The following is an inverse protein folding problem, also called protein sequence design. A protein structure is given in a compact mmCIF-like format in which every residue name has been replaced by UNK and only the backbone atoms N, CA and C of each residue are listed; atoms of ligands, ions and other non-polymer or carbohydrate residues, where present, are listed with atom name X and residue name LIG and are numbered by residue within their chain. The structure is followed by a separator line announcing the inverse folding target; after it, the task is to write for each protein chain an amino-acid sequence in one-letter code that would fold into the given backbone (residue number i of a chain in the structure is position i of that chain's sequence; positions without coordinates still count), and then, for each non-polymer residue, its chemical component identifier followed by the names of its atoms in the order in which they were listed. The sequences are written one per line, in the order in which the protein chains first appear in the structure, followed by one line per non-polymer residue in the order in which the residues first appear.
data_IF_414016380093
#
_entry.id   IF_414016380093
#
_cell.length_a   1.000
_cell.length_b   1.000
_cell.length_c   1.000
_cell.angle_alpha   90.00
_cell.angle_beta   90.00
_cell.angle_gamma   90.00
#
_symmetry.space_group_name_H-M   'P 1'
#
loop_
_entity.id
_entity.type
_entity.pdbx_description
1 polymer ?
#
# COMPACT_ATOMS: atom_id res chain seq x y z
N UNK A 1 30.84 14.71 7.98
CA UNK A 1 29.64 14.08 8.20
C UNK A 1 29.97 12.93 8.40
N UNK A 2 29.80 12.09 9.32
CA UNK A 2 29.45 10.46 9.79
C UNK A 2 28.80 9.75 8.84
N UNK A 3 28.26 10.15 7.50
CA UNK A 3 27.45 9.49 6.90
C UNK A 3 27.76 9.43 5.73
N UNK A 4 28.43 10.46 5.28
CA UNK A 4 29.35 10.20 3.97
C UNK A 4 30.54 9.19 3.92
N UNK A 5 29.72 8.34 2.49
CA UNK A 5 30.92 7.51 1.96
C UNK A 5 30.40 6.14 2.54
N UNK A 6 29.14 5.56 3.19
CA UNK A 6 28.13 4.21 3.33
C UNK A 6 27.61 4.02 2.22
N UNK A 7 27.90 2.82 1.76
CA UNK A 7 27.07 1.78 0.72
C UNK A 7 26.12 1.56 1.27
N UNK A 8 25.42 1.53 2.43
CA UNK A 8 24.44 0.94 2.61
C UNK A 8 23.53 2.19 3.12
N UNK A 9 22.09 2.45 2.81
CA UNK A 9 21.35 3.57 3.07
C UNK A 9 21.19 3.58 4.43
N UNK A 10 21.37 4.86 4.59
CA UNK A 10 20.99 5.30 6.43
C UNK A 10 19.66 6.03 6.39
N UNK A 11 18.75 5.72 7.21
CA UNK A 11 17.53 6.58 7.28
C UNK A 11 17.86 7.46 8.91
N UNK A 12 17.41 8.36 8.38
CA UNK A 12 17.33 9.29 10.10
C UNK A 12 16.12 8.85 10.30
N UNK A 13 15.95 8.16 11.85
CA UNK A 13 14.46 8.19 12.66
C UNK A 13 14.81 9.25 13.49
N UNK A 14 13.67 10.59 13.19
CA UNK A 14 13.64 11.51 14.78
C UNK A 14 12.52 11.51 15.51
N UNK A 15 12.46 12.13 16.53
CA UNK A 15 11.30 11.75 17.32
C UNK A 15 9.98 11.97 16.94
N UNK A 16 9.39 12.91 15.88
CA UNK A 16 8.04 12.55 15.20
C UNK A 16 8.28 11.03 14.45
N UNK A 17 8.77 11.22 14.20
CA UNK A 17 9.02 9.14 13.54
C UNK A 17 8.74 8.15 14.53
N UNK A 18 9.33 8.64 15.41
CA UNK A 18 8.78 7.35 16.78
C UNK A 18 8.29 7.84 17.24
N UNK A 19 7.41 9.22 17.06
CA UNK A 19 5.73 9.33 17.91
C UNK A 19 4.80 8.39 16.64
N UNK A 20 4.83 8.89 15.69
CA UNK A 20 3.84 8.54 14.57
C UNK A 20 3.91 7.17 14.28
N UNK A 21 4.56 6.33 14.62
CA UNK A 21 5.39 4.94 14.29
C UNK A 21 3.95 3.81 14.90
N UNK A 22 3.31 2.63 14.10
CA UNK A 22 2.26 1.84 15.10
C UNK A 22 2.75 1.31 16.10
N UNK A 23 3.68 1.61 16.98
CA UNK A 23 3.94 1.07 18.29
C UNK A 23 3.39 1.76 19.52
N UNK A 24 3.01 0.77 20.66
CA UNK A 24 2.73 1.35 21.67
C UNK A 24 3.76 1.17 22.62
N UNK A 25 5.21 2.68 22.64
CA UNK A 25 5.95 2.65 23.52
C UNK A 25 5.74 2.69 25.18
N UNK A 26 4.20 2.93 25.33
CA UNK A 26 4.35 2.65 26.53
C UNK A 26 4.04 1.70 27.32
N UNK A 27 3.73 0.50 26.63
CA UNK A 27 3.62 -1.46 26.90
C UNK A 27 5.00 -1.99 26.88
N UNK A 28 6.06 -1.06 27.02
CA UNK A 28 7.67 -1.58 26.79
C UNK A 28 7.61 -2.17 28.01
N UNK A 29 7.57 -3.51 28.77
CA UNK A 29 7.55 -3.95 29.63
C UNK A 29 8.81 -4.29 29.84
N UNK A 30 9.17 -4.36 31.53
CA UNK A 30 10.93 -4.72 31.53
C UNK A 30 11.05 -5.82 31.53
N UNK A 31 11.68 -6.42 30.72
CA UNK A 31 11.88 -7.56 30.13
C UNK A 31 11.64 -8.45 28.89
N UNK A 32 10.84 -7.89 27.93
CA UNK A 32 10.64 -8.85 26.66
C UNK A 32 10.78 -8.04 25.56
N UNK A 33 11.00 -8.27 24.43
CA UNK A 33 10.98 -7.74 23.06
C UNK A 33 10.17 -7.79 22.37
N UNK A 34 8.76 -7.92 23.45
CA UNK A 34 7.29 -8.39 22.56
C UNK A 34 7.14 -6.86 22.30
N UNK A 35 7.27 -6.42 21.25
CA UNK A 35 6.21 -5.29 20.58
C UNK A 35 4.79 -5.65 20.35
N UNK A 36 3.80 -5.22 20.49
CA UNK A 36 2.40 -4.81 20.59
C UNK A 36 2.38 -3.46 19.45
N UNK A 37 2.61 -4.15 18.51
CA UNK A 37 2.32 -2.84 17.01
C UNK A 37 1.05 -2.70 17.33
N UNK A 38 0.33 -1.10 17.76
CA UNK A 38 -0.47 -0.62 17.78
C UNK A 38 -1.20 -1.12 15.93
N UNK A 39 -2.41 -1.73 16.40
CA UNK A 39 -2.79 -1.29 14.89
C UNK A 39 -3.43 -0.60 14.90
N UNK A 40 -3.24 0.36 13.71
CA UNK A 40 -3.88 1.63 12.92
C UNK A 40 -5.70 1.10 13.01
N UNK A 41 -5.94 2.46 13.84
CA UNK A 41 -7.43 2.11 13.24
C UNK A 41 -8.05 2.30 12.09
N UNK A 42 -8.81 0.81 12.18
CA UNK A 42 -9.40 0.60 10.46
C UNK A 42 -10.74 1.24 9.88
N UNK A 43 -10.87 2.05 9.61
CA UNK A 43 -11.47 2.97 8.82
C UNK A 43 -12.96 2.20 8.28
N UNK A 44 -13.90 2.35 8.86
CA UNK A 44 -15.71 1.93 8.42
C UNK A 44 -15.61 2.51 7.05
N UNK A 45 -16.44 1.53 5.73
CA UNK A 45 -16.95 2.48 4.64
C UNK A 45 -18.24 3.23 4.93
N UNK A 46 -18.34 4.17 4.69
CA UNK A 46 -19.30 5.10 4.56
C UNK A 46 -20.50 4.98 3.62
N UNK A 47 -21.69 5.03 3.92
CA UNK A 47 -22.95 4.45 2.52
C UNK A 47 -22.80 5.12 1.11
N UNK A 48 -21.99 5.88 0.98
CA UNK A 48 -21.82 6.44 -0.23
C UNK A 48 -20.95 5.50 -0.87
N UNK A 49 -19.55 4.90 -0.15
CA UNK A 49 -18.81 4.20 -0.34
C UNK A 49 -19.35 2.66 -0.34
N UNK A 50 -20.21 2.22 0.12
CA UNK A 50 -20.58 1.34 0.22
C UNK A 50 -21.35 0.91 -1.25
N UNK A 51 -22.29 1.76 -1.32
CA UNK A 51 -23.13 2.02 -2.57
C UNK A 51 -22.14 1.77 -3.88
N UNK A 52 -21.34 2.70 -4.01
CA UNK A 52 -20.49 2.49 -5.05
C UNK A 52 -20.00 1.20 -5.33
N UNK A 53 -19.47 0.51 -4.03
CA UNK A 53 -18.54 -0.72 -4.21
C UNK A 53 -19.34 -2.32 -4.97
N UNK A 54 -21.18 -1.65 -4.31
CA UNK A 54 -22.06 -2.70 -4.58
C UNK A 54 -22.16 -2.46 -6.53
N UNK A 55 -22.26 -1.01 -6.88
CA UNK A 55 -22.47 -0.96 -8.02
C UNK A 55 -21.46 -0.93 -9.23
N UNK A 56 -20.54 -1.09 -8.96
CA UNK A 56 -19.18 -1.68 -9.63
C UNK A 56 -18.95 -2.97 -9.35
N UNK A 57 -19.42 -3.53 -7.99
CA UNK A 57 -19.30 -5.25 -8.27
C UNK A 57 -20.31 -5.71 -9.58
N UNK A 58 -21.79 -5.06 -9.62
CA UNK A 58 -22.98 -5.16 -10.32
C UNK A 58 -22.20 -4.90 -11.66
N UNK A 59 -21.49 -3.77 -11.77
CA UNK A 59 -21.10 -3.49 -13.19
C UNK A 59 -20.31 -4.52 -13.94
N UNK A 60 -19.21 -5.07 -12.88
CA UNK A 60 -18.40 -6.07 -13.37
C UNK A 60 -19.15 -7.78 -13.50
N UNK A 61 -20.16 -7.97 -13.16
CA UNK A 61 -21.45 -9.08 -13.37
C UNK A 61 -21.33 -8.84 -14.81
N UNK A 62 -21.29 -7.70 -15.35
CA UNK A 62 -21.77 -7.73 -16.82
C UNK A 62 -21.10 -7.33 -17.91
N UNK A 63 -20.40 -6.87 -17.41
CA UNK A 63 -19.10 -6.20 -18.40
C UNK A 63 -17.52 -5.73 -17.30
N UNK A 64 -16.80 -5.98 -18.28
CA UNK A 64 -15.29 -6.46 -17.97
C UNK A 64 -14.26 -5.38 -17.17
N UNK A 65 -14.91 -4.25 -17.58
CA UNK A 65 -14.29 -2.58 -17.22
C UNK A 65 -15.35 -1.84 -16.97
N UNK A 66 -14.95 -0.67 -16.27
CA UNK A 66 -16.13 0.62 -15.60
C UNK A 66 -14.94 1.67 -15.64
N UNK A 67 -16.49 2.78 -15.36
CA UNK A 67 -15.70 4.10 -14.80
C UNK A 67 -16.61 4.27 -13.49
N UNK A 68 -16.03 4.51 -12.65
CA UNK A 68 -16.20 5.47 -11.41
C UNK A 68 -15.83 6.78 -11.02
N UNK A 69 -16.87 7.34 -11.35
CA UNK A 69 -17.06 9.11 -11.48
C UNK A 69 -16.97 9.82 -9.45
N UNK A 70 -16.20 10.09 -8.80
CA UNK A 70 -16.41 10.79 -7.66
C UNK A 70 -15.46 12.04 -7.24
N UNK A 71 -16.16 12.72 -6.43
CA UNK A 71 -15.61 14.34 -6.11
C UNK A 71 -14.38 13.68 -5.24
N UNK A 72 -13.23 15.09 -5.13
CA UNK A 72 -12.32 15.05 -4.49
C UNK A 72 -12.08 14.80 -3.28
N UNK A 73 -11.84 14.09 -2.33
CA UNK A 73 -11.81 13.94 -1.23
C UNK A 73 -12.90 12.91 -0.37
N UNK A 74 -13.52 12.40 -1.46
CA UNK A 74 -14.63 11.40 -0.85
C UNK A 74 -13.98 10.11 -0.49
N UNK A 75 -12.55 10.15 -0.27
CA UNK A 75 -11.83 8.65 -0.25
C UNK A 75 -11.71 7.66 -1.54
N UNK A 76 -11.38 7.65 -2.15
CA UNK A 76 -11.62 6.75 -3.63
C UNK A 76 -10.34 5.81 -3.12
N UNK A 77 -9.41 6.37 -2.77
CA UNK A 77 -8.34 5.46 -2.10
C UNK A 77 -8.62 4.58 -1.59
N UNK A 78 -9.11 4.71 -0.78
CA UNK A 78 -9.15 3.69 0.78
C UNK A 78 -10.81 3.12 0.15
N UNK A 79 -11.74 3.59 -0.62
CA UNK A 79 -12.61 2.46 -1.51
C UNK A 79 -12.72 1.51 -2.46
N UNK A 80 -11.09 2.34 -3.18
CA UNK A 80 -10.74 0.94 -3.94
C UNK A 80 -10.09 -0.21 -3.59
N UNK A 81 -9.43 0.11 -2.29
CA UNK A 81 -8.39 -0.71 -1.10
C UNK A 81 -9.94 -1.53 -1.08
N UNK A 82 -11.35 -1.05 -0.33
CA UNK A 82 -12.44 -2.03 -0.35
C UNK A 82 -12.60 -2.79 -1.48
N UNK A 83 -12.70 -2.24 -2.16
CA UNK A 83 -13.51 -3.11 -3.63
C UNK A 83 -12.54 -3.75 -3.95
N UNK A 84 -11.07 -3.39 -3.82
CA UNK A 84 -9.87 -4.95 -3.81
C UNK A 84 -10.02 -6.00 -3.15
N UNK A 85 -10.48 -5.79 -1.71
CA UNK A 85 -10.56 -6.92 -0.81
C UNK A 85 -11.93 -7.39 -0.74
N UNK A 86 -13.15 -6.95 -1.48
CA UNK A 86 -14.36 -7.66 -2.15
C UNK A 86 -14.13 -8.73 -2.97
N UNK A 87 -13.08 -7.95 -4.57
CA UNK A 87 -13.38 -8.98 -5.29
C UNK A 87 -11.99 -10.07 -4.53
N UNK A 88 -11.39 -9.69 -3.60
CA UNK A 88 -10.39 -10.91 -3.39
C UNK A 88 -10.89 -12.01 -2.76
N UNK A 89 -12.11 -11.58 -2.08
CA UNK A 89 -13.13 -12.50 -1.18
C UNK A 89 -13.61 -13.17 -2.57
N UNK A 90 -14.34 -12.69 -2.90
CA UNK A 90 -14.74 -13.16 -4.33
C UNK A 90 -13.96 -14.36 -5.22
N UNK A 91 -12.79 -13.32 -5.10
CA UNK A 91 -11.66 -14.39 -6.09
C UNK A 91 -11.20 -15.75 -5.20
N UNK A 92 -12.11 -16.22 -4.25
CA UNK A 92 -11.36 -17.61 -3.24
C UNK A 92 -10.43 -16.85 -2.17
N UNK A 93 -10.63 -15.50 -2.21
CA UNK A 93 -8.65 -15.13 -0.70
C UNK A 93 -7.97 -14.78 -1.71
N UNK A 94 -7.38 -14.93 -2.82
CA UNK A 94 -6.81 -14.36 -3.77
C UNK A 94 -6.48 -13.74 -4.98
N UNK A 95 -6.32 -12.54 -4.55
CA UNK A 95 -6.17 -11.62 -5.66
C UNK A 95 -4.95 -10.93 -6.42
N UNK A 96 -4.50 -11.03 -7.88
CA UNK A 96 -3.31 -10.10 -8.39
C UNK A 96 -4.15 -8.38 -9.28
N UNK A 97 -3.50 -7.71 -8.28
CA UNK A 97 -4.23 -6.21 -8.63
C UNK A 97 -2.94 -5.50 -9.39
N UNK A 98 -3.31 -4.75 -10.36
CA UNK A 98 -2.30 -3.59 -10.81
C UNK A 98 -3.01 -2.23 -10.69
N UNK A 99 -2.41 -1.65 -9.81
CA UNK A 99 -2.60 -0.51 -9.37
C UNK A 99 -2.41 0.99 -10.19
N UNK A 100 -2.94 1.88 -10.93
CA UNK A 100 -2.03 2.47 -11.75
C UNK A 100 -2.45 4.06 -11.09
N UNK A 101 -1.46 4.82 -10.90
CA UNK A 101 -1.51 6.46 -10.59
C UNK A 101 -0.53 7.23 -11.32
N UNK A 102 -1.41 8.53 -11.57
CA UNK A 102 -0.52 9.66 -12.65
C UNK A 102 0.87 9.96 -11.69
N UNK A 103 0.85 10.09 -10.89
CA UNK A 103 2.39 10.09 -10.38
C UNK A 103 3.41 9.50 -8.80
N UNK A 104 4.04 9.50 -8.97
CA UNK A 104 4.94 9.09 -7.92
C UNK A 104 4.74 8.75 -6.29
N UNK A 105 4.41 10.40 -6.34
CA UNK A 105 3.80 10.91 -4.49
C UNK A 105 2.15 10.00 -4.82
N UNK A 106 1.26 9.73 -5.44
CA UNK A 106 0.06 9.47 -5.17
C UNK A 106 0.10 8.22 -5.30
N UNK A 107 1.40 7.13 -5.93
CA UNK A 107 1.75 6.15 -5.64
C UNK A 107 2.04 5.82 -4.22
N UNK A 108 3.17 6.91 -3.97
CA UNK A 108 3.57 6.02 -2.60
C UNK A 108 2.57 6.56 -1.56
N UNK A 109 1.56 7.82 -1.41
CA UNK A 109 0.01 7.87 -0.82
C UNK A 109 -0.54 6.88 -0.83
N UNK A 110 -1.16 5.71 -1.83
CA UNK A 110 -2.06 5.41 -1.97
C UNK A 110 -1.19 3.60 -1.52
N UNK A 111 -0.28 3.38 -1.78
CA UNK A 111 0.57 2.27 -1.17
C UNK A 111 0.64 1.91 0.74
N UNK A 112 0.37 3.73 1.31
CA UNK A 112 0.86 3.80 2.48
C UNK A 112 -0.55 3.47 3.26
N UNK A 113 -1.87 3.98 2.50
CA UNK A 113 -3.67 3.93 2.80
C UNK A 113 -3.38 2.61 2.80
N UNK A 114 -3.45 1.71 1.80
CA UNK A 114 -3.76 0.17 1.82
C UNK A 114 -2.65 -0.28 2.45
N UNK A 115 -1.77 -0.23 2.85
CA UNK A 115 -1.14 -0.96 3.89
C UNK A 115 -1.52 -1.07 5.02
N UNK A 116 -1.84 0.73 5.67
CA UNK A 116 -2.35 0.91 6.84
C UNK A 116 -3.71 0.35 7.01
N UNK A 117 -4.96 0.19 6.14
CA UNK A 117 -5.99 0.07 6.05
C UNK A 117 -6.60 -1.14 5.92
N UNK A 118 -5.41 -2.06 5.03
CA UNK A 118 -5.91 -3.51 4.65
C UNK A 118 -6.74 -4.02 5.80
N UNK A 119 -7.93 -5.44 5.11
CA UNK A 119 -7.98 -6.28 6.18
C UNK A 119 -7.16 -7.77 5.73
N UNK A 120 -6.77 -7.80 4.76
CA UNK A 120 -5.98 -8.45 4.10
C UNK A 120 -4.79 -8.80 3.88
N UNK A 121 -4.06 -9.99 3.95
CA UNK A 121 -2.53 -9.50 3.72
C UNK A 121 -2.32 -8.56 2.20
N UNK A 122 -1.85 -8.06 2.04
CA UNK A 122 -1.12 -7.19 1.28
C UNK A 122 0.38 -7.59 0.49
N UNK A 123 0.85 -8.25 -0.15
CA UNK A 123 2.32 -8.11 -0.67
C UNK A 123 2.32 -6.97 -1.77
N UNK A 124 3.01 -5.73 -1.97
CA UNK A 124 3.21 -4.61 -2.80
C UNK A 124 4.09 -5.05 -3.64
N UNK A 125 4.48 -4.44 -4.52
CA UNK A 125 5.53 -4.23 -5.56
C UNK A 125 5.10 -3.14 -6.39
N UNK A 126 6.14 -2.11 -6.40
CA UNK A 126 6.13 -0.85 -6.90
C UNK A 126 7.59 -0.77 -8.29
N UNK A 127 6.33 -0.38 -9.16
CA UNK A 127 7.49 -0.15 -10.43
C UNK A 127 7.45 1.08 -10.70
N UNK A 128 8.69 1.99 -10.54
CA UNK A 128 8.78 3.37 -10.61
C UNK A 128 10.32 3.76 -11.03
N UNK A 129 9.68 4.48 -12.66
CA UNK A 129 11.11 4.58 -14.01
C UNK A 129 12.15 5.56 -13.06
N UNK A 130 11.83 6.19 -11.83
CA UNK A 130 12.80 7.83 -11.44
C UNK A 130 13.19 7.67 -9.97
N UNK A 131 14.21 7.02 -9.63
CA UNK A 131 15.62 7.15 -9.03
C UNK A 131 15.65 8.66 -8.27
N UNK A 132 15.84 9.53 -9.61
CA UNK A 132 15.76 10.79 -9.68
C UNK A 132 14.76 11.78 -8.97
N UNK A 133 13.39 11.30 -9.24
CA UNK A 133 12.12 12.29 -9.16
C UNK A 133 12.57 12.52 -7.62
N UNK A 134 12.63 12.32 -6.45
CA UNK A 134 12.75 12.42 -4.70
C UNK A 134 14.28 13.55 -4.80
N UNK A 135 14.92 14.29 -5.80
CA UNK A 135 15.76 15.49 -5.57
C UNK A 135 15.00 17.21 -5.63
N UNK A 136 13.47 17.19 -5.97
CA UNK A 136 12.89 18.50 -5.74
C UNK A 136 11.07 17.96 -5.71
N UNK A 137 10.84 17.61 -5.19
CA UNK A 137 9.52 17.43 -4.91
C UNK A 137 9.63 17.19 -3.22
N UNK A 138 8.63 18.29 -2.56
CA UNK A 138 8.59 17.92 -1.70
C UNK A 138 8.04 16.66 -0.79
N UNK A 139 8.66 16.26 0.49
CA UNK A 139 8.03 15.12 1.40
C UNK A 139 7.36 13.42 0.69
N UNK A 140 7.98 13.35 -0.32
CA UNK A 140 8.41 11.75 -0.50
C UNK A 140 9.46 11.03 -0.86
N UNK A 141 10.55 10.62 0.34
CA UNK A 141 11.24 10.34 -0.55
C UNK A 141 11.54 8.30 -0.72
N UNK A 142 12.16 8.01 -1.82
CA UNK A 142 12.23 6.95 -2.29
C UNK A 142 12.34 5.58 -1.60
N UNK A 143 12.75 6.31 -0.42
CA UNK A 143 13.05 5.35 0.81
C UNK A 143 11.92 4.68 1.26
N UNK A 144 10.47 5.23 1.51
CA UNK A 144 9.19 4.88 1.44
C UNK A 144 8.79 3.63 0.90
N UNK A 145 9.34 3.79 -0.17
CA UNK A 145 8.91 2.58 -0.80
C UNK A 145 9.87 1.60 -1.24
N UNK A 146 9.19 -0.01 -1.08
CA UNK A 146 9.76 -1.29 -0.98
C UNK A 146 10.24 -1.59 -1.92
N UNK A 147 11.88 -1.34 -2.41
CA UNK A 147 12.22 -2.07 -3.56
C UNK A 147 11.54 -1.33 -4.46
N UNK A 148 11.74 -0.53 -5.11
CA UNK A 148 10.61 0.05 -6.48
C UNK A 148 11.86 -0.53 -7.57
N UNK A 149 10.97 -1.39 -8.81
CA UNK A 149 11.82 -1.70 -9.52
C UNK A 149 11.68 -1.41 -10.60
N UNK A 150 11.85 -0.99 -11.81
CA UNK A 150 11.85 -0.92 -13.13
C UNK A 150 11.88 -2.07 -14.17
N UNK A 151 12.64 -3.09 -13.76
CA UNK A 151 13.14 -4.39 -14.31
C UNK A 151 12.22 -5.06 -14.21
N UNK A 152 11.72 -5.64 -15.65
CA UNK A 152 10.33 -6.60 -15.83
C UNK A 152 10.89 -7.68 -15.21
N UNK A 153 12.04 -8.62 -15.62
CA UNK A 153 12.42 -9.87 -14.82
C UNK A 153 12.37 -9.66 -13.20
N UNK A 154 13.14 -9.18 -12.88
CA UNK A 154 13.06 -8.57 -11.30
C UNK A 154 11.61 -8.60 -10.85
N UNK A 155 10.86 -8.13 -11.36
CA UNK A 155 9.45 -8.25 -11.16
C UNK A 155 8.49 -9.59 -11.26
N UNK A 156 8.89 -10.03 -12.14
CA UNK A 156 8.30 -11.15 -13.35
C UNK A 156 8.98 -12.14 -12.06
N UNK A 157 10.13 -12.64 -11.70
CA UNK A 157 10.89 -13.07 -10.50
C UNK A 157 10.01 -13.32 -9.02
N UNK A 158 9.68 -11.84 -8.81
CA UNK A 158 8.72 -11.56 -7.49
C UNK A 158 7.59 -12.09 -7.33
N UNK A 159 6.63 -11.81 -8.63
CA UNK A 159 5.96 -12.35 -8.53
C UNK A 159 5.07 -13.99 -8.76
N UNK A 160 6.38 -14.28 -9.27
CA UNK A 160 6.38 -15.95 -9.02
C UNK A 160 6.71 -16.71 -8.34
N UNK A 161 7.70 -15.78 -7.43
CA UNK A 161 8.27 -16.51 -5.81
C UNK A 161 6.63 -16.03 -4.72
N UNK A 162 5.50 -15.30 -5.52
CA UNK A 162 4.55 -15.59 -4.31
C UNK A 162 3.58 -17.30 -4.72
N UNK A 163 4.06 -17.79 -3.57
CA UNK A 163 3.65 -19.12 -4.41
C UNK A 163 1.70 -19.09 -3.84
N UNK A 164 1.46 -20.00 -4.27
CA UNK A 164 -0.12 -20.64 -4.59
C UNK A 164 -0.68 -20.48 -3.31
N UNK A 165 -0.26 -20.64 -2.39
CA UNK A 165 -0.72 -21.46 -0.77
C UNK A 165 -1.05 -19.70 -0.13
N UNK A 166 -0.43 -18.50 -0.43
CA UNK A 166 -0.61 -17.31 0.41
C UNK A 166 -1.77 -16.91 0.23
N UNK A 167 -2.77 -16.73 1.34
CA UNK A 167 -4.21 -15.66 1.11
C UNK A 167 -4.08 -14.12 0.86
N UNK A 168 -4.63 -13.40 0.53
CA UNK A 168 -4.51 -11.90 0.16
C UNK A 168 -4.13 -12.13 -0.85
N UNK A 169 -3.91 -10.23 -1.05
CA UNK A 169 -3.56 -9.83 -2.52
C UNK A 169 -2.06 -9.32 -2.84
N UNK A 170 -1.64 -9.81 -3.63
CA UNK A 170 -0.33 -9.10 -4.54
C UNK A 170 -0.60 -8.07 -5.29
N UNK A 171 -0.21 -6.80 -5.00
CA UNK A 171 -0.87 -5.26 -5.55
C UNK A 171 0.33 -4.92 -6.14
N UNK A 172 0.43 -4.65 -7.51
CA UNK A 172 1.62 -3.89 -8.04
C UNK A 172 1.05 -2.54 -8.02
N UNK A 173 2.02 -1.34 -7.69
CA UNK A 173 1.76 -0.10 -7.67
C UNK A 173 2.62 0.61 -8.65
N UNK A 174 2.29 1.30 -9.65
CA UNK A 174 2.96 2.09 -10.72
C UNK A 174 2.33 3.55 -11.19
#
# INVERSE_FOLDING_TARGET
DALSGQTIPVQRIGPADLASAPIDWMQQTRGGLEFELKRAVKYGLRGDQKLAITKIRDGFAAHDRGKWISACGTGKTFTSLKLAERLCADAGGQLKVLFLAPSISLVSQSLREWMAQAQVDIRPFVVCSDSKAGRQAEDITVHDIPLPTTDADRLASGLASVGRRLRGMTVVFS
#
